data_IF_727770666229
#
_entry.id   IF_727770666229
#
_cell.length_a   1.000
_cell.length_b   1.000
_cell.length_c   1.000
_cell.angle_alpha   90.00
_cell.angle_beta   90.00
_cell.angle_gamma   90.00
#
_symmetry.space_group_name_H-M   'P 1'
#
loop_
_entity.id
_entity.type
_entity.pdbx_description
1 polymer ?
#
# COMPACT_ATOMS: atom_id res chain seq x y z
N UNK A 1 3.85 -6.85 6.94
CA UNK A 1 4.44 -8.37 6.47
C UNK A 1 5.58 -7.81 5.67
N UNK A 2 6.60 -8.79 5.65
CA UNK A 2 7.57 -8.75 5.14
C UNK A 2 8.21 -8.51 3.83
N UNK A 3 6.93 -8.03 2.53
CA UNK A 3 6.66 -8.30 1.57
C UNK A 3 7.00 -6.59 1.72
N UNK A 4 6.19 -5.68 2.44
CA UNK A 4 6.36 -4.42 2.50
C UNK A 4 7.26 -3.84 2.91
N UNK A 5 8.03 -4.34 4.08
CA UNK A 5 9.39 -4.28 4.05
C UNK A 5 10.42 -4.26 2.70
N UNK A 6 10.28 -5.41 2.39
CA UNK A 6 11.46 -5.62 1.26
C UNK A 6 11.29 -4.75 0.32
N UNK A 7 10.10 -4.34 -0.45
CA UNK A 7 9.64 -3.78 -1.07
C UNK A 7 9.83 -1.94 -0.77
N UNK A 8 9.80 -1.63 0.40
CA UNK A 8 10.34 -0.15 0.76
C UNK A 8 12.13 -0.16 0.80
N UNK A 9 12.51 -1.22 0.96
CA UNK A 9 14.18 -1.33 1.07
C UNK A 9 14.29 -1.41 -0.20
N UNK A 10 13.76 -1.87 -1.55
CA UNK A 10 14.54 -1.68 -3.21
C UNK A 10 13.66 -0.47 -3.47
N UNK A 11 13.15 0.22 -2.91
CA UNK A 11 12.79 1.69 -3.62
C UNK A 11 13.44 2.48 -3.10
N UNK A 12 14.01 2.80 -1.62
CA UNK A 12 15.10 3.24 -1.48
C UNK A 12 16.21 2.86 -2.25
N UNK A 13 17.24 2.05 -3.02
CA UNK A 13 17.68 1.43 -3.83
C UNK A 13 17.76 2.21 -5.12
N UNK A 14 16.35 1.45 -5.39
CA UNK A 14 16.47 1.82 -6.61
C UNK A 14 15.22 2.54 -7.46
N UNK A 15 14.66 3.67 -6.68
CA UNK A 15 13.82 4.22 -6.56
C UNK A 15 12.67 4.63 -8.50
N UNK A 16 14.32 5.37 -9.22
CA UNK A 16 13.63 5.24 -10.44
C UNK A 16 13.27 3.86 -11.27
N UNK A 17 13.27 2.90 -10.41
CA UNK A 17 12.75 1.26 -11.29
C UNK A 17 11.64 1.25 -11.85
N UNK A 18 10.78 1.73 -12.85
CA UNK A 18 9.60 1.76 -13.28
C UNK A 18 8.63 0.38 -13.27
N UNK A 19 9.39 -0.94 -13.02
CA UNK A 19 8.50 -2.48 -12.71
C UNK A 19 8.79 -2.04 -11.55
N UNK A 20 10.04 -1.98 -10.46
CA UNK A 20 9.59 -1.98 -8.95
C UNK A 20 8.59 -0.98 -8.29
N UNK A 21 8.32 0.09 -9.16
CA UNK A 21 7.52 1.27 -8.41
C UNK A 21 5.85 0.61 -9.28
N UNK A 22 5.73 0.04 -9.84
CA UNK A 22 4.45 -0.61 -10.68
C UNK A 22 4.16 -1.78 -9.65
N UNK A 23 4.56 -2.32 -9.34
CA UNK A 23 4.70 -4.01 -8.06
C UNK A 23 4.35 -3.51 -7.16
N UNK A 24 4.94 -1.93 -6.83
CA UNK A 24 4.77 -1.73 -5.09
C UNK A 24 3.44 -1.11 -5.35
N UNK A 25 2.57 -0.68 -6.32
CA UNK A 25 1.72 0.04 -6.41
C UNK A 25 0.46 -0.88 -6.42
N UNK A 26 0.66 -2.00 -6.68
CA UNK A 26 0.12 -3.51 -6.49
C UNK A 26 -0.25 -3.79 -5.50
N UNK A 27 1.04 -4.26 -4.86
CA UNK A 27 1.37 -4.82 -3.32
C UNK A 27 0.41 -3.71 -2.45
N UNK A 28 0.41 -2.91 -2.50
CA UNK A 28 -0.17 -1.69 -1.67
C UNK A 28 -1.72 -1.73 -1.76
N UNK A 29 -2.41 -1.40 -2.86
CA UNK A 29 -3.39 -1.43 -3.07
C UNK A 29 -4.24 -2.97 -3.03
N UNK A 30 -3.78 -3.96 -3.19
CA UNK A 30 -4.26 -5.43 -3.16
C UNK A 30 -4.02 -5.63 -1.53
N UNK A 31 -3.14 -5.34 -0.98
CA UNK A 31 -3.36 -5.50 0.50
C UNK A 31 -4.27 -5.12 1.19
N UNK A 32 -4.16 -3.49 0.79
CA UNK A 32 -5.54 -2.48 1.58
C UNK A 32 -6.53 -2.68 1.14
N UNK A 33 -7.07 -3.36 -0.02
CA UNK A 33 -8.42 -3.83 -0.16
C UNK A 33 -8.92 -5.33 0.11
N UNK A 34 -7.62 -5.82 -0.13
CA UNK A 34 -8.05 -7.67 -0.01
C UNK A 34 -7.51 -8.08 1.28
N UNK A 35 -7.25 -7.53 2.49
CA UNK A 35 -6.76 -7.98 3.51
C UNK A 35 -7.11 -6.73 4.71
N UNK A 36 -6.50 -6.24 4.29
CA UNK A 36 -6.84 -4.83 5.73
C UNK A 36 -8.55 -4.13 6.19
N UNK A 37 -8.84 -4.02 4.96
CA UNK A 37 -10.45 -3.99 4.92
C UNK A 37 -11.14 -5.04 4.94
N UNK A 38 -10.88 -6.46 4.76
CA UNK A 38 -11.44 -7.48 4.99
C UNK A 38 -11.73 -7.51 6.76
N UNK A 39 -10.37 -7.63 7.54
CA UNK A 39 -10.03 -7.61 8.51
C UNK A 39 -11.00 -6.66 9.54
N UNK A 40 -11.29 -5.36 8.90
CA UNK A 40 -11.54 -4.18 9.65
C UNK A 40 -13.44 -4.68 9.74
N UNK A 41 -13.76 -5.03 8.33
CA UNK A 41 -14.87 -5.38 8.58
C UNK A 41 -15.15 -6.55 9.50
N UNK A 42 -14.67 -7.13 9.07
CA UNK A 42 -15.16 -8.79 10.64
C UNK A 42 -14.78 -7.91 12.00
N UNK A 43 -13.71 -7.15 12.00
CA UNK A 43 -13.69 -6.63 13.61
C UNK A 43 -14.90 -5.85 13.97
N UNK A 44 -15.56 -5.38 12.73
CA UNK A 44 -16.72 -4.25 13.23
C UNK A 44 -17.56 -5.15 13.61
N UNK A 45 -17.85 -6.46 13.21
CA UNK A 45 -18.87 -7.54 13.48
C UNK A 45 -18.76 -7.90 14.55
N UNK A 46 -17.52 -8.26 15.19
CA UNK A 46 -17.33 -8.50 16.89
C UNK A 46 -17.02 -7.47 17.47
N UNK A 47 -18.07 -6.26 17.21
CA UNK A 47 -17.64 -5.68 18.32
C UNK A 47 -16.46 -4.47 18.64
N UNK A 48 -14.93 -5.40 17.73
CA UNK A 48 -13.97 -4.77 18.02
C UNK A 48 -13.88 -3.19 17.36
N UNK A 49 -14.41 -2.02 17.46
CA UNK A 49 -14.09 -0.78 16.82
C UNK A 49 -13.22 -0.28 16.87
N UNK A 50 -12.17 -0.51 17.98
CA UNK A 50 -10.78 0.39 18.14
C UNK A 50 -9.86 -0.02 17.28
N UNK A 51 -9.97 -1.58 16.90
CA UNK A 51 -8.90 -2.37 16.34
C UNK A 51 -9.63 -2.09 14.87
N UNK A 52 -10.72 -2.30 14.45
CA UNK A 52 -11.56 -2.04 13.31
C UNK A 52 -10.90 -0.66 12.86
N UNK A 53 -10.88 0.69 13.80
CA UNK A 53 -10.84 1.55 13.41
C UNK A 53 -9.22 1.72 13.06
N UNK A 54 -8.47 1.12 13.80
CA UNK A 54 -7.03 0.98 13.30
C UNK A 54 -6.71 0.42 11.79
N UNK A 55 -7.53 -0.76 11.57
CA UNK A 55 -6.79 -1.42 10.48
C UNK A 55 -7.20 -0.50 9.32
N UNK A 56 -8.77 0.49 9.44
CA UNK A 56 -9.05 1.51 8.36
C UNK A 56 -8.08 2.16 8.22
N UNK A 57 -7.07 3.08 9.48
CA UNK A 57 -6.16 3.89 9.04
C UNK A 57 -5.18 3.39 8.19
N UNK A 58 -4.50 2.30 8.38
CA UNK A 58 -3.65 1.22 7.85
C UNK A 58 -4.11 1.17 6.38
N UNK A 59 -5.36 0.31 5.80
CA UNK A 59 -6.12 0.62 4.49
C UNK A 59 -5.68 2.17 3.74
N UNK A 60 -5.95 2.99 4.86
CA UNK A 60 -5.79 4.41 4.14
C UNK A 60 -4.25 4.97 3.82
N UNK A 61 -3.37 4.79 4.82
CA UNK A 61 -2.51 4.93 4.64
C UNK A 61 -1.36 4.13 2.87
N UNK A 62 -1.64 3.02 3.23
CA UNK A 62 -1.97 2.30 2.10
C UNK A 62 -2.09 2.74 0.96
N UNK A 63 -3.14 2.76 0.35
CA UNK A 63 -4.02 3.65 -0.68
C UNK A 63 -3.12 4.83 -0.64
N UNK A 64 -3.02 5.82 0.07
CA UNK A 64 -2.10 7.10 0.15
C UNK A 64 -0.65 7.11 -0.90
N UNK A 65 -0.11 6.19 0.02
CA UNK A 65 0.97 5.72 -0.60
C UNK A 65 1.48 4.74 -2.04
N UNK A 66 0.17 3.92 -2.48
CA UNK A 66 -0.13 3.48 -3.42
C UNK A 66 -0.01 5.03 -4.86
N UNK A 67 -0.63 5.72 -3.96
CA UNK A 67 -0.98 7.19 -4.76
C UNK A 67 -0.03 7.77 -5.36
N UNK A 68 0.47 8.14 -4.04
CA UNK A 68 1.87 8.55 -3.93
C UNK A 68 3.00 8.73 -5.55
N UNK A 69 3.29 6.49 -4.85
CA UNK A 69 4.07 5.71 -6.07
C UNK A 69 3.11 6.32 -7.44
N UNK A 70 2.06 6.26 -7.29
CA UNK A 70 1.34 6.19 -9.13
C UNK A 70 1.88 7.73 -9.39
N UNK A 71 2.27 8.88 -8.46
CA UNK A 71 2.09 9.98 -9.18
C UNK A 71 3.95 10.00 -9.43
N UNK A 72 4.76 9.61 -9.26
CA UNK A 72 6.42 9.35 -8.98
C UNK A 72 6.31 8.44 -10.48
N UNK A 73 5.45 7.21 -10.44
CA UNK A 73 5.69 6.36 -11.98
C UNK A 73 5.20 7.15 -12.87
N UNK A 74 4.16 7.99 -12.84
CA UNK A 74 3.83 8.71 -14.20
C UNK A 74 5.10 9.87 -14.27
N UNK A 75 5.61 10.58 -13.13
CA UNK A 75 7.04 11.28 -13.41
C UNK A 75 8.22 11.13 -14.16
N UNK A 76 8.41 9.59 -13.65
CA UNK A 76 9.61 8.92 -14.57
C UNK A 76 9.04 7.90 -15.86
N UNK A 77 7.74 7.89 -16.34
CA UNK A 77 7.52 8.15 -17.56
C UNK A 77 7.29 9.09 -18.47
N UNK A 78 7.22 10.08 -17.76
CA UNK A 78 7.47 11.64 -18.44
C UNK A 78 9.05 12.38 -18.41
N UNK A 79 9.78 11.67 -17.87
CA UNK A 79 11.21 11.67 -18.09
C UNK A 79 12.34 10.71 -19.02
N UNK A 80 11.42 10.34 -19.44
CA UNK A 80 11.96 9.44 -20.35
C UNK A 80 11.98 9.57 -21.72
#
# INVERSE_FOLDING_TARGET
PSNIVQTEGLLRVVPENEQLVSNAIRLYTGYAYGWVEDRAEALRAEGEYLEAETQTLRARYMYERARDLGVHLIGLEHEG
#
